data_IF_384219141740
#
_entry.id   IF_384219141740
#
_cell.length_a   1.000
_cell.length_b   1.000
_cell.length_c   1.000
_cell.angle_alpha   90.00
_cell.angle_beta   90.00
_cell.angle_gamma   90.00
#
_symmetry.space_group_name_H-M   'P 1'
#
loop_
_entity.id
_entity.type
_entity.pdbx_description
1 polymer ?
#
# COMPACT_ATOMS: atom_id res chain seq x y z
N UNK A 1 5.68 -9.91 48.07
CA UNK A 1 5.38 -8.79 47.65
C UNK A 1 5.80 -8.21 45.94
N UNK A 2 6.73 -8.62 46.22
CA UNK A 2 7.78 -8.94 44.05
C UNK A 2 6.43 -8.74 43.10
N UNK A 3 5.57 -10.11 43.86
CA UNK A 3 4.73 -10.79 42.82
C UNK A 3 3.52 -9.79 42.49
N UNK A 4 2.89 -8.93 43.57
CA UNK A 4 1.96 -7.71 43.34
C UNK A 4 2.31 -6.37 42.75
N UNK A 5 4.00 -6.23 42.41
CA UNK A 5 3.76 -5.37 42.12
C UNK A 5 4.83 -5.49 40.48
N UNK A 6 5.17 -6.79 40.10
CA UNK A 6 5.53 -7.48 38.89
C UNK A 6 3.95 -7.27 38.38
N UNK A 7 3.15 -7.78 38.69
CA UNK A 7 1.40 -7.55 38.01
C UNK A 7 0.99 -6.49 37.76
N UNK A 8 1.33 -5.43 38.43
CA UNK A 8 0.92 -3.97 38.61
C UNK A 8 1.56 -3.17 37.46
N UNK A 9 2.72 -4.00 36.96
CA UNK A 9 3.76 -2.96 36.42
C UNK A 9 3.33 -3.15 34.87
N UNK A 10 2.96 -4.83 34.99
CA UNK A 10 2.54 -5.28 33.64
C UNK A 10 1.26 -5.06 32.64
N UNK A 11 0.32 -4.34 34.27
CA UNK A 11 -1.05 -4.04 33.81
C UNK A 11 -0.55 -2.27 33.18
N UNK A 12 0.33 -1.57 33.74
CA UNK A 12 0.37 -0.26 33.51
C UNK A 12 1.21 -0.30 32.18
N UNK A 13 2.49 -1.20 31.65
CA UNK A 13 2.84 -1.14 30.15
C UNK A 13 1.71 -1.92 29.23
N UNK A 14 0.96 -2.35 29.19
CA UNK A 14 -0.08 -2.62 28.59
C UNK A 14 -1.18 -1.27 28.14
N UNK A 15 -1.38 -0.60 29.12
CA UNK A 15 -2.08 0.66 29.04
C UNK A 15 -1.68 1.56 28.07
N UNK A 16 0.20 1.81 28.38
CA UNK A 16 1.11 3.03 27.75
C UNK A 16 0.68 2.46 26.00
N UNK A 17 0.96 1.39 25.49
CA UNK A 17 0.87 1.08 24.25
C UNK A 17 -0.53 0.88 23.80
N UNK A 18 -1.98 1.55 23.96
CA UNK A 18 -2.88 1.48 23.58
C UNK A 18 -3.09 3.12 23.14
N UNK A 19 -1.82 4.13 23.60
CA UNK A 19 -2.15 5.43 23.29
C UNK A 19 -1.34 5.56 21.68
N UNK A 20 -1.11 4.63 21.04
CA UNK A 20 -1.51 4.42 19.08
C UNK A 20 -2.20 3.86 18.47
N UNK A 21 -3.18 3.34 19.44
CA UNK A 21 -4.67 2.24 19.21
C UNK A 21 -5.91 3.78 18.99
N UNK A 22 -5.64 5.21 19.42
CA UNK A 22 -6.38 6.18 19.69
C UNK A 22 -6.59 7.11 18.38
N UNK A 23 -5.24 6.86 17.87
CA UNK A 23 -4.92 7.30 16.55
C UNK A 23 -5.83 6.61 15.83
N UNK A 24 -7.38 6.86 15.15
CA UNK A 24 -8.40 5.84 14.78
C UNK A 24 -8.17 4.65 14.03
N UNK A 25 -8.20 3.61 14.45
CA UNK A 25 -8.07 2.15 13.88
C UNK A 25 -8.29 2.49 12.29
N UNK A 26 -7.23 1.70 11.46
CA UNK A 26 -7.36 2.11 10.21
C UNK A 26 -8.45 1.30 9.72
N UNK A 27 -9.28 2.14 8.96
CA UNK A 27 -10.26 0.71 8.38
C UNK A 27 -11.53 1.23 8.82
N UNK A 28 -12.55 0.83 7.91
CA UNK A 28 -14.02 1.54 8.05
C UNK A 28 -14.67 1.40 9.59
N UNK A 29 -13.91 0.45 10.59
CA UNK A 29 -14.40 -0.08 11.84
C UNK A 29 -16.25 -0.13 11.74
N UNK A 30 -16.68 -0.94 11.00
CA UNK A 30 -18.20 -1.27 10.80
C UNK A 30 -18.89 -1.70 11.82
N UNK A 31 -18.60 -2.71 12.68
CA UNK A 31 -19.24 -3.12 13.47
C UNK A 31 -19.06 -2.65 14.90
N UNK A 32 -17.81 -1.72 15.45
CA UNK A 32 -17.78 -0.40 16.06
C UNK A 32 -19.05 0.33 15.87
N UNK A 33 -18.87 0.81 14.81
CA UNK A 33 -19.97 1.86 14.11
C UNK A 33 -21.47 1.79 13.97
N UNK A 34 -21.85 0.40 13.75
CA UNK A 34 -22.93 0.04 14.16
C UNK A 34 -23.56 -0.21 15.72
N UNK A 35 -22.81 -0.38 16.50
CA UNK A 35 -23.22 -0.09 17.58
C UNK A 35 -23.08 1.39 19.02
N UNK A 36 -22.22 1.44 17.89
CA UNK A 36 -22.56 3.13 18.13
C UNK A 36 -23.65 4.07 18.13
N UNK A 37 -23.52 3.62 17.08
CA UNK A 37 -25.52 4.30 15.82
C UNK A 37 -26.32 3.56 16.90
N UNK A 38 -26.74 2.46 17.10
CA UNK A 38 -27.79 1.59 18.43
C UNK A 38 -27.83 2.30 19.40
N UNK A 39 -26.47 2.99 20.21
CA UNK A 39 -26.54 3.73 21.55
C UNK A 39 -26.99 5.07 20.76
N UNK A 40 -26.41 6.02 20.46
CA UNK A 40 -27.32 7.41 19.28
C UNK A 40 -28.74 7.16 18.97
N UNK A 41 -29.18 5.75 18.77
CA UNK A 41 -30.81 6.00 18.25
C UNK A 41 -31.66 5.58 19.80
N UNK A 42 -30.88 4.90 20.43
CA UNK A 42 -31.53 4.63 22.09
C UNK A 42 -32.54 5.27 22.68
N UNK A 43 -31.47 6.28 23.00
CA UNK A 43 -31.75 7.41 24.06
C UNK A 43 -31.03 8.93 23.72
N UNK A 44 -32.17 9.62 23.69
CA UNK A 44 -31.76 11.68 23.16
C UNK A 44 -30.77 12.03 24.36
N UNK A 45 -31.26 11.57 25.41
CA UNK A 45 -30.73 12.10 26.60
C UNK A 45 -28.96 12.13 26.78
N UNK A 46 -28.32 12.86 26.71
CA UNK A 46 -26.52 12.86 26.26
C UNK A 46 -26.45 11.86 28.46
N UNK A 47 -27.10 11.68 29.13
CA UNK A 47 -26.39 11.52 30.73
C UNK A 47 -26.92 9.55 30.69
N UNK A 48 -27.97 9.56 30.09
CA UNK A 48 -28.56 8.31 30.00
C UNK A 48 -27.97 7.70 28.56
N UNK A 49 -27.48 8.27 27.50
CA UNK A 49 -26.89 7.84 26.50
C UNK A 49 -25.58 7.29 27.02
N UNK A 50 -24.80 7.90 28.15
CA UNK A 50 -23.47 7.84 28.75
C UNK A 50 -23.57 6.68 29.40
N UNK A 51 -24.97 6.45 30.45
CA UNK A 51 -25.24 5.38 30.97
C UNK A 51 -24.77 3.83 29.89
N UNK A 52 -25.66 3.92 29.05
CA UNK A 52 -25.97 2.91 28.07
C UNK A 52 -24.20 2.67 26.91
N UNK A 53 -23.21 3.84 27.39
CA UNK A 53 -22.25 3.34 26.88
C UNK A 53 -21.86 3.14 27.79
N UNK A 54 -21.54 2.87 29.36
CA UNK A 54 -20.94 1.94 30.13
C UNK A 54 -21.81 0.90 30.25
N UNK A 55 -22.98 0.48 30.42
CA UNK A 55 -23.23 -0.86 29.96
C UNK A 55 -22.86 -1.67 28.51
N UNK A 56 -22.65 -0.97 27.61
CA UNK A 56 -22.71 -1.74 26.34
C UNK A 56 -20.60 -1.40 26.40
N UNK A 57 -20.05 -1.56 27.27
CA UNK A 57 -18.58 -1.74 27.13
C UNK A 57 -17.88 -2.63 26.82
N UNK A 58 -18.59 -3.89 27.41
CA UNK A 58 -18.50 -5.10 27.07
C UNK A 58 -18.45 -5.33 25.57
N UNK A 59 -19.31 -5.02 25.08
CA UNK A 59 -19.80 -5.15 23.53
C UNK A 59 -19.01 -3.87 22.66
N UNK A 60 -18.94 -3.35 22.92
CA UNK A 60 -17.78 -1.94 22.42
C UNK A 60 -16.44 -2.90 22.36
N UNK A 61 -15.58 -3.21 23.20
CA UNK A 61 -14.71 -3.66 23.28
C UNK A 61 -14.59 -5.27 22.41
N UNK A 62 -15.51 -5.97 22.57
CA UNK A 62 -15.99 -6.87 21.58
C UNK A 62 -15.48 -6.86 19.96
N UNK A 63 -16.42 -5.52 20.07
CA UNK A 63 -16.36 -5.05 18.29
C UNK A 63 -15.30 -4.44 17.87
N UNK A 64 -14.59 -3.66 18.68
CA UNK A 64 -13.11 -3.03 18.41
C UNK A 64 -12.26 -4.49 18.34
N UNK A 65 -12.23 -4.78 18.71
CA UNK A 65 -11.09 -6.64 18.55
C UNK A 65 -11.80 -7.24 17.27
N UNK A 66 -12.94 -6.72 17.06
CA UNK A 66 -13.40 -7.44 15.13
C UNK A 66 -13.48 -7.17 14.42
N UNK A 67 -13.26 -5.79 14.75
CA UNK A 67 -12.84 -4.97 13.34
C UNK A 67 -11.79 -5.07 12.97
N UNK A 68 -10.41 -4.64 14.14
CA UNK A 68 -9.63 -4.90 13.95
C UNK A 68 -8.56 -6.05 13.46
N UNK A 69 -9.04 -6.91 13.83
CA UNK A 69 -8.42 -8.27 13.77
C UNK A 69 -8.95 -9.02 12.44
N UNK A 70 -10.32 -9.15 12.03
CA UNK A 70 -11.45 -9.60 11.22
C UNK A 70 -11.50 -8.48 10.42
N UNK A 71 -12.72 -7.89 10.04
CA UNK A 71 -13.15 -6.55 9.15
C UNK A 71 -12.08 -5.44 8.74
N UNK A 72 -11.52 -4.97 9.08
CA UNK A 72 -10.27 -4.28 8.82
C UNK A 72 -9.48 -4.95 8.13
N UNK A 73 -9.01 -5.99 8.49
CA UNK A 73 -8.23 -7.42 7.61
C UNK A 73 -8.35 -7.38 6.61
N UNK A 74 -9.99 -7.48 6.25
CA UNK A 74 -10.71 -8.51 5.03
C UNK A 74 -10.64 -7.21 4.00
N UNK A 75 -11.22 -5.58 4.62
CA UNK A 75 -11.45 -4.35 3.91
C UNK A 75 -10.15 -3.95 3.32
N UNK A 76 -8.68 -4.27 3.98
CA UNK A 76 -7.48 -3.87 3.67
C UNK A 76 -6.81 -4.77 2.28
N UNK A 77 -7.10 -6.17 2.38
CA UNK A 77 -6.72 -6.87 1.29
C UNK A 77 -7.82 -6.98 0.43
N UNK A 78 -9.34 -7.15 0.43
CA UNK A 78 -9.78 -7.22 -0.12
C UNK A 78 -10.57 -6.04 -0.85
N UNK A 79 -10.40 -5.20 -0.92
CA UNK A 79 -10.08 -3.71 -1.36
C UNK A 79 -11.52 -2.75 -0.77
N UNK A 80 -12.77 -3.74 -0.24
CA UNK A 80 -13.97 -3.77 0.14
C UNK A 80 -14.24 -4.00 1.41
N UNK A 81 -15.19 -3.33 2.78
CA UNK A 81 -15.82 -3.99 3.40
C UNK A 81 -16.54 -4.74 3.45
N UNK A 82 -16.54 -5.98 4.26
CA UNK A 82 -17.53 -7.00 3.93
C UNK A 82 -19.43 -6.83 4.12
N UNK A 83 -18.96 -5.80 5.15
CA UNK A 83 -20.52 -5.27 5.52
C UNK A 83 -21.48 -4.45 5.01
N UNK A 84 -20.71 -3.53 4.17
CA UNK A 84 -21.17 -2.77 3.41
C UNK A 84 -20.34 -1.80 2.14
N UNK A 85 -19.56 -2.58 1.69
CA UNK A 85 -19.02 -2.51 0.50
C UNK A 85 -17.97 -1.18 0.38
N UNK A 86 -17.61 -0.38 1.71
CA UNK A 86 -17.21 0.71 1.53
C UNK A 86 -15.59 0.62 1.07
N UNK A 87 -15.25 1.53 0.42
CA UNK A 87 -13.57 0.70 -0.06
C UNK A 87 -12.82 1.30 1.32
N UNK A 88 -11.51 0.80 1.43
CA UNK A 88 -10.66 1.01 2.35
C UNK A 88 -9.86 2.32 2.05
N UNK A 89 -9.92 3.40 3.49
CA UNK A 89 -9.06 4.71 2.98
C UNK A 89 -7.83 4.82 2.21
N UNK A 90 -7.08 3.68 1.90
CA UNK A 90 -5.89 3.56 1.25
C UNK A 90 -6.23 3.23 -0.09
N UNK A 91 -7.27 3.31 -0.46
CA UNK A 91 -8.11 2.72 -2.00
C UNK A 91 -8.96 3.49 -2.19
N UNK A 92 -9.12 4.70 -1.51
CA UNK A 92 -9.94 5.98 -1.56
C UNK A 92 -8.94 6.87 -2.30
N UNK A 93 -9.65 7.44 -3.56
CA UNK A 93 -9.20 8.53 -4.68
C UNK A 93 -8.90 9.67 -4.30
N UNK A 94 -8.31 9.73 -2.82
CA UNK A 94 -7.41 11.16 -2.15
C UNK A 94 -6.06 11.61 -2.66
N UNK A 95 -6.03 11.84 -3.68
CA UNK A 95 -4.14 12.27 -4.03
C UNK A 95 -3.69 12.00 -2.76
N UNK A 96 -2.56 11.36 -2.11
CA UNK A 96 -1.08 11.47 -1.56
C UNK A 96 -0.95 12.69 -1.27
N UNK A 97 -0.54 13.65 -0.18
CA UNK A 97 -0.11 14.98 -0.09
C UNK A 97 1.09 14.60 -0.24
N UNK A 98 2.01 13.78 -0.06
CA UNK A 98 3.60 13.78 -0.54
C UNK A 98 3.49 13.01 -2.17
N UNK A 99 4.09 13.51 -2.98
CA UNK A 99 4.59 12.50 -3.79
C UNK A 99 5.75 11.95 -3.73
N UNK A 100 6.34 10.83 -3.15
CA UNK A 100 7.58 10.32 -3.19
C UNK A 100 7.95 10.42 -4.18
N UNK A 101 9.12 11.01 -4.51
CA UNK A 101 9.76 10.49 -6.19
C UNK A 101 10.21 9.15 -6.17
N UNK A 102 9.44 8.49 -7.05
CA UNK A 102 9.47 6.63 -7.24
C UNK A 102 10.64 6.49 -8.05
N UNK A 103 12.07 7.33 -7.42
CA UNK A 103 12.93 6.35 -7.69
C UNK A 103 13.97 5.93 -6.83
N UNK A 104 13.52 6.21 -5.47
CA UNK A 104 14.14 5.57 -4.98
C UNK A 104 13.29 4.47 -3.81
N UNK A 105 12.79 3.31 -4.53
CA UNK A 105 12.51 2.27 -3.63
C UNK A 105 12.21 1.45 -4.87
N UNK A 106 12.94 0.38 -4.40
CA UNK A 106 12.40 -1.03 -4.88
C UNK A 106 11.53 -1.69 -5.47
N UNK A 107 10.93 -2.07 -6.67
CA UNK A 107 10.12 -2.31 -6.99
C UNK A 107 8.65 -2.88 -6.87
N UNK A 108 7.66 -2.51 -5.83
CA UNK A 108 7.01 -2.77 -5.17
C UNK A 108 6.10 -2.65 -6.26
N UNK A 109 5.04 -3.30 -6.43
CA UNK A 109 3.96 -4.00 -7.89
C UNK A 109 2.83 -3.29 -7.43
N UNK A 110 3.01 -1.76 -7.54
CA UNK A 110 1.49 -0.92 -7.78
C UNK A 110 0.86 -0.84 -8.96
N UNK A 111 -0.49 -1.61 -8.47
CA UNK A 111 -1.47 -2.10 -9.89
C UNK A 111 -1.85 -0.44 -9.93
N UNK A 112 -1.60 0.70 -11.05
CA UNK A 112 -2.92 1.60 -10.73
C UNK A 112 -3.72 1.32 -11.48
N UNK A 113 -5.04 1.76 -11.33
CA UNK A 113 -5.61 1.44 -12.18
C UNK A 113 -5.84 2.39 -13.26
N UNK A 114 -5.29 1.72 -14.49
CA UNK A 114 -5.38 2.08 -16.17
C UNK A 114 -6.42 2.30 -16.46
N UNK A 115 -6.68 3.41 -17.16
CA UNK A 115 -7.86 3.96 -17.34
C UNK A 115 -8.07 2.70 -18.81
N UNK A 116 -8.78 1.83 -18.44
CA UNK A 116 -8.93 0.89 -19.68
C UNK A 116 -8.83 0.89 -21.29
N UNK A 117 -7.86 2.29 -21.15
CA UNK A 117 -7.78 1.92 -22.88
C UNK A 117 -6.25 2.04 -23.11
N UNK A 118 -5.56 1.88 -22.15
CA UNK A 118 -3.93 1.18 -22.55
C UNK A 118 -3.72 0.00 -22.24
N UNK A 119 -3.33 -0.94 -23.32
CA UNK A 119 -3.83 -2.51 -23.22
C UNK A 119 -2.65 -2.73 -22.43
N UNK A 120 -3.34 -3.94 -21.33
CA UNK A 120 -2.37 -4.66 -21.00
C UNK A 120 -0.82 -4.76 -21.65
N UNK A 121 0.14 -4.05 -21.57
CA UNK A 121 1.34 -3.87 -21.97
C UNK A 121 2.64 -3.89 -21.03
N UNK A 122 2.65 -5.57 -20.69
CA UNK A 122 3.82 -5.97 -20.00
C UNK A 122 4.94 -6.48 -20.85
N UNK A 123 5.90 -6.57 -20.39
CA UNK A 123 7.11 -7.21 -20.47
C UNK A 123 7.01 -8.93 -20.77
N UNK A 124 6.78 -9.39 -22.05
CA UNK A 124 6.84 -10.77 -21.89
C UNK A 124 8.59 -11.58 -22.06
N UNK A 125 9.66 -11.16 -22.88
CA UNK A 125 10.44 -11.61 -23.05
C UNK A 125 11.17 -10.39 -23.78
N UNK A 126 12.30 -10.29 -23.07
CA UNK A 126 13.66 -10.38 -23.86
C UNK A 126 14.35 -10.61 -24.27
N UNK A 127 15.32 -10.33 -25.38
CA UNK A 127 16.26 -11.08 -26.09
C UNK A 127 17.80 -9.91 -26.06
N UNK A 128 18.72 -10.28 -25.47
CA UNK A 128 19.80 -9.64 -25.97
C UNK A 128 20.72 -9.63 -27.58
N UNK A 129 20.81 -8.91 -28.19
CA UNK A 129 21.41 -9.08 -29.54
C UNK A 129 22.58 -8.23 -29.34
N UNK A 130 24.07 -8.70 -29.35
CA UNK A 130 25.27 -7.68 -29.81
C UNK A 130 25.33 -7.90 -31.35
N UNK A 131 25.44 -6.17 -31.48
CA UNK A 131 25.10 -5.82 -32.82
C UNK A 131 26.61 -5.24 -33.41
N UNK A 132 27.37 -4.64 -32.25
CA UNK A 132 28.90 -4.47 -32.51
C UNK A 132 29.84 -4.22 -30.81
N UNK A 133 30.88 -4.11 -30.67
CA UNK A 133 31.40 -3.75 -29.34
C UNK A 133 31.27 -2.66 -28.59
N UNK A 134 29.97 -1.76 -29.20
CA UNK A 134 29.63 -0.69 -28.69
C UNK A 134 28.27 -0.08 -28.63
N UNK A 135 27.52 -1.52 -29.20
CA UNK A 135 26.06 -1.43 -29.23
C UNK A 135 25.00 -2.70 -29.46
N UNK A 136 24.11 -2.61 -28.17
CA UNK A 136 23.64 -4.16 -28.02
C UNK A 136 21.94 -3.48 -28.20
N UNK A 137 21.29 -4.56 -28.52
CA UNK A 137 19.99 -4.61 -28.99
C UNK A 137 18.86 -5.56 -28.35
N UNK A 138 18.18 -4.66 -27.59
CA UNK A 138 17.37 -5.88 -26.76
C UNK A 138 15.74 -5.76 -27.26
N UNK A 139 15.80 -7.06 -27.71
CA UNK A 139 14.42 -7.41 -28.65
C UNK A 139 12.85 -7.09 -27.46
N UNK A 140 12.40 -6.78 -27.46
CA UNK A 140 11.17 -6.55 -26.27
C UNK A 140 9.83 -7.52 -27.00
N UNK A 141 9.68 -8.05 -26.64
CA UNK A 141 7.72 -8.78 -26.99
C UNK A 141 6.85 -8.45 -25.68
N UNK A 142 6.05 -7.98 -25.70
CA UNK A 142 5.05 -7.87 -24.81
C UNK A 142 4.14 -8.90 -24.94
N UNK A 143 3.31 -8.85 -23.61
CA UNK A 143 2.34 -9.62 -23.77
C UNK A 143 0.92 -9.67 -24.72
N UNK A 144 0.75 -8.36 -25.39
CA UNK A 144 0.03 -8.51 -26.27
C UNK A 144 0.60 -8.56 -27.57
N UNK A 145 1.42 -9.35 -27.89
CA UNK A 145 2.00 -9.15 -29.04
C UNK A 145 2.79 -8.25 -29.53
N UNK A 146 2.76 -7.31 -29.36
CA UNK A 146 3.33 -5.77 -29.28
C UNK A 146 5.14 -6.05 -29.76
N UNK A 147 5.93 -5.78 -30.00
CA UNK A 147 7.32 -5.82 -30.03
C UNK A 147 8.39 -4.37 -30.36
N UNK A 148 9.01 -4.03 -29.48
CA UNK A 148 9.78 -3.05 -29.32
C UNK A 148 11.34 -3.36 -29.42
N UNK A 149 12.48 -2.55 -29.95
CA UNK A 149 14.16 -2.09 -30.00
C UNK A 149 14.26 -1.39 -29.03
N UNK A 150 14.71 -2.07 -27.83
CA UNK A 150 16.08 -0.80 -26.77
C UNK A 150 17.09 -1.32 -27.22
N UNK A 151 17.73 -0.42 -27.94
CA UNK A 151 19.24 -0.09 -28.21
C UNK A 151 20.02 0.79 -27.28
N UNK A 152 20.99 0.50 -26.84
CA UNK A 152 22.15 0.81 -25.93
C UNK A 152 23.47 1.18 -27.16
N UNK A 153 23.70 2.54 -27.44
CA UNK A 153 24.69 2.79 -27.59
C UNK A 153 26.08 3.39 -26.87
N UNK A 154 27.30 2.95 -26.50
CA UNK A 154 28.43 2.92 -25.79
C UNK A 154 29.06 4.25 -26.31
N UNK A 155 29.55 5.19 -26.14
CA UNK A 155 30.17 5.92 -26.27
C UNK A 155 30.83 6.76 -24.85
N UNK A 156 32.52 6.50 -25.18
CA UNK A 156 33.14 6.36 -24.11
C UNK A 156 32.25 5.96 -22.74
N UNK A 157 32.53 6.54 -21.83
CA UNK A 157 31.95 6.44 -20.62
C UNK A 157 30.28 6.74 -20.26
N UNK A 158 29.55 6.62 -21.50
CA UNK A 158 28.46 7.12 -21.24
C UNK A 158 27.89 6.02 -22.37
N UNK A 159 26.32 5.68 -22.00
CA UNK A 159 25.45 4.81 -22.59
C UNK A 159 24.08 5.48 -23.12
N UNK A 160 24.03 5.66 -24.20
CA UNK A 160 22.71 6.22 -25.05
C UNK A 160 21.66 5.51 -25.47
N UNK A 161 20.35 5.72 -24.81
CA UNK A 161 19.27 4.48 -25.10
C UNK A 161 18.38 5.14 -26.01
N UNK A 162 18.28 4.45 -26.86
CA UNK A 162 16.83 4.58 -28.12
C UNK A 162 15.73 3.33 -28.03
N UNK A 163 14.57 3.94 -27.72
CA UNK A 163 13.42 2.73 -28.03
C UNK A 163 12.72 2.80 -29.46
N UNK A 164 13.02 1.86 -30.56
CA UNK A 164 12.34 2.03 -31.75
C UNK A 164 13.16 3.59 -32.69
N UNK A 165 14.41 3.52 -32.40
CA UNK A 165 14.74 4.24 -33.11
C UNK A 165 15.03 5.60 -32.38
N UNK A 166 13.90 6.40 -31.17
CA UNK A 166 14.04 7.59 -30.83
C UNK A 166 14.86 7.48 -29.30
N UNK A 167 15.39 8.53 -29.08
CA UNK A 167 16.12 9.25 -28.17
C UNK A 167 15.45 8.63 -26.52
N UNK A 168 15.87 7.80 -25.69
CA UNK A 168 15.09 7.94 -24.60
C UNK A 168 15.59 8.11 -22.81
N UNK A 169 16.94 7.98 -23.10
CA UNK A 169 18.00 8.96 -21.86
C UNK A 169 19.11 8.44 -22.31
N UNK A 170 20.50 9.07 -21.51
CA UNK A 170 21.43 8.59 -21.41
C UNK A 170 21.46 8.28 -19.86
N UNK A 171 22.73 7.36 -19.91
CA UNK A 171 23.33 6.63 -18.53
C UNK A 171 24.74 6.79 -18.41
N UNK A 172 25.06 6.58 -17.30
CA UNK A 172 26.82 6.31 -17.12
C UNK A 172 26.98 4.87 -17.13
N UNK A 173 28.20 4.52 -17.36
CA UNK A 173 28.47 2.98 -17.11
C UNK A 173 28.85 2.61 -15.34
N UNK A 174 29.22 3.94 -14.68
CA UNK A 174 29.49 3.90 -13.46
C UNK A 174 27.97 3.80 -12.50
N UNK A 175 26.95 4.66 -12.83
CA UNK A 175 26.00 4.50 -12.55
C UNK A 175 25.25 2.65 -12.85
N UNK A 176 25.10 2.30 -13.76
CA UNK A 176 24.93 1.53 -14.34
C UNK A 176 25.58 -0.36 -13.40
N UNK A 177 26.47 0.19 -13.26
CA UNK A 177 27.40 -0.61 -12.62
C UNK A 177 27.35 -1.00 -10.92
N UNK A 178 26.49 0.14 -10.31
CA UNK A 178 26.02 0.42 -9.06
C UNK A 178 24.52 0.04 -8.72
N UNK A 179 24.30 -0.52 -9.95
CA UNK A 179 22.78 -1.05 -10.27
C UNK A 179 22.73 -2.98 -10.48
N UNK A 180 23.89 -2.93 -10.54
CA UNK A 180 24.00 -4.84 -10.53
C UNK A 180 25.14 -5.23 -9.51
N UNK A 181 25.72 -4.39 -8.98
CA UNK A 181 26.45 -4.62 -6.93
C UNK A 181 25.46 -3.47 -6.01
N UNK A 182 24.42 -3.49 -5.58
CA UNK A 182 23.84 -2.57 -4.62
C UNK A 182 24.63 -3.29 -3.16
#
# INVERSE_FOLDING_TARGET
MKNKTFKLISCFLLTLSSTGLLSGCIGSNVATSKVLQFNLEVVENKYARGGVNVLLTPVYALTVAVDLLVFNTIEFWAGESPLNGEKHIFDSTNSPVYQVDQKVLIPERTFTSINNEQTNKQVYSVQATLINKNTVDYNIVYNNGDVAVLRGDKSGEEITFYLDGKLVTHASINDLQAYLNP
#
